data_IF_185780151237
#
_entry.id   IF_185780151237
#
_cell.length_a   1.000
_cell.length_b   1.000
_cell.length_c   1.000
_cell.angle_alpha   90.00
_cell.angle_beta   90.00
_cell.angle_gamma   90.00
#
_symmetry.space_group_name_H-M   'P 1'
#
loop_
_entity.id
_entity.type
_entity.pdbx_description
1 polymer ?
#
# COMPACT_ATOMS: atom_id res chain seq x y z
N UNK A 1 -6.09 -5.00 -21.73
CA UNK A 1 -4.87 -5.36 -21.95
C UNK A 1 -3.83 -6.11 -20.48
N UNK A 2 -3.51 -7.13 -20.93
CA UNK A 2 -2.61 -7.67 -20.20
C UNK A 2 -1.24 -7.43 -20.86
N UNK A 3 -0.32 -6.86 -19.91
CA UNK A 3 1.34 -6.24 -21.06
C UNK A 3 1.73 -7.69 -20.94
N UNK A 4 2.20 -8.08 -22.25
CA UNK A 4 2.82 -9.19 -22.43
C UNK A 4 4.10 -9.28 -21.46
N UNK A 5 4.04 -10.99 -21.22
CA UNK A 5 5.19 -11.22 -20.10
C UNK A 5 6.71 -10.72 -20.59
N UNK A 6 7.06 -9.53 -19.84
CA UNK A 6 8.68 -9.56 -20.44
C UNK A 6 9.78 -10.63 -20.77
N UNK A 7 10.10 -11.34 -22.28
CA UNK A 7 10.93 -12.20 -22.35
C UNK A 7 12.07 -11.24 -21.46
N UNK A 8 12.55 -12.52 -21.00
CA UNK A 8 14.00 -12.59 -20.05
C UNK A 8 14.99 -12.98 -20.89
N UNK A 9 15.64 -11.88 -21.22
CA UNK A 9 17.45 -12.34 -22.10
C UNK A 9 17.59 -12.56 -20.77
N UNK A 10 18.78 -13.35 -21.04
CA UNK A 10 20.17 -13.11 -19.99
C UNK A 10 20.66 -12.61 -19.50
N UNK A 11 20.78 -11.65 -18.91
CA UNK A 11 21.42 -10.34 -17.97
C UNK A 11 22.63 -10.59 -18.35
N UNK A 12 23.92 -9.73 -18.79
CA UNK A 12 24.93 -10.08 -19.42
C UNK A 12 25.88 -9.85 -17.83
N UNK A 13 25.35 -8.84 -17.08
CA UNK A 13 25.88 -8.26 -16.04
C UNK A 13 24.68 -7.73 -15.02
N UNK A 14 24.81 -7.55 -13.79
CA UNK A 14 23.58 -7.11 -12.89
C UNK A 14 23.69 -5.34 -12.66
N UNK A 15 24.14 -4.94 -13.63
CA UNK A 15 23.98 -3.63 -13.98
C UNK A 15 22.70 -3.54 -15.06
N UNK A 16 23.37 -4.34 -15.93
CA UNK A 16 21.84 -4.20 -17.18
C UNK A 16 20.63 -4.85 -16.59
N UNK A 17 20.67 -6.06 -15.66
CA UNK A 17 19.60 -6.36 -14.75
C UNK A 17 18.85 -5.62 -13.62
N UNK A 18 19.67 -4.41 -13.25
CA UNK A 18 18.97 -3.36 -12.69
C UNK A 18 18.30 -1.99 -13.38
N UNK A 19 18.95 -1.74 -14.66
CA UNK A 19 18.67 -1.13 -15.23
C UNK A 19 16.82 -1.69 -15.95
N UNK A 20 17.24 -2.59 -16.59
CA UNK A 20 15.57 -3.27 -16.33
C UNK A 20 14.63 -2.87 -15.86
N UNK A 21 14.88 -3.66 -14.38
CA UNK A 21 13.78 -2.99 -13.62
C UNK A 21 13.64 -1.87 -13.68
N UNK A 22 14.13 -0.64 -12.89
CA UNK A 22 14.03 0.38 -13.41
C UNK A 22 13.34 1.66 -14.27
N UNK A 23 13.76 1.26 -15.17
CA UNK A 23 13.50 1.28 -16.79
C UNK A 23 11.91 2.12 -16.80
N UNK A 24 11.80 3.45 -17.22
CA UNK A 24 10.70 4.15 -17.69
C UNK A 24 10.88 5.39 -17.11
N UNK A 25 9.67 6.27 -17.57
CA UNK A 25 9.63 7.31 -16.99
C UNK A 25 9.28 7.97 -15.43
N UNK A 26 8.56 6.39 -14.62
CA UNK A 26 7.62 6.78 -13.82
C UNK A 26 8.72 6.06 -12.16
N UNK A 27 9.28 4.77 -12.61
CA UNK A 27 9.70 3.91 -11.88
C UNK A 27 10.66 4.58 -11.00
N UNK A 28 11.90 5.42 -11.86
CA UNK A 28 12.93 6.13 -10.82
C UNK A 28 11.91 7.25 -10.07
N UNK A 29 11.38 7.99 -10.38
CA UNK A 29 10.52 8.92 -9.76
C UNK A 29 10.09 8.74 -8.49
N UNK A 30 9.11 7.62 -8.82
CA UNK A 30 8.57 6.38 -7.67
C UNK A 30 9.61 6.65 -6.71
N UNK A 31 10.68 5.66 -6.90
CA UNK A 31 11.72 5.21 -6.28
C UNK A 31 12.55 6.77 -5.50
N UNK A 32 12.88 8.22 -6.02
CA UNK A 32 13.30 9.33 -5.74
C UNK A 32 12.46 9.52 -4.14
N UNK A 33 11.07 9.50 -5.03
CA UNK A 33 10.26 9.70 -3.29
C UNK A 33 10.30 8.56 -2.10
N UNK A 34 10.47 7.91 -2.41
CA UNK A 34 10.44 6.90 -1.46
C UNK A 34 11.74 6.80 -0.52
N UNK A 35 12.80 7.26 -1.34
CA UNK A 35 13.96 7.12 -0.77
C UNK A 35 14.19 8.12 0.73
N UNK A 36 13.34 8.98 0.89
CA UNK A 36 13.19 10.08 1.93
C UNK A 36 12.74 9.49 3.29
N UNK A 37 11.93 8.31 3.07
CA UNK A 37 10.78 7.21 4.11
C UNK A 37 9.79 6.77 3.44
N UNK A 38 9.12 6.10 4.20
CA UNK A 38 7.79 5.56 3.74
C UNK A 38 6.85 6.94 3.82
N UNK A 39 5.80 6.64 2.84
CA UNK A 39 4.99 7.71 2.53
C UNK A 39 3.63 7.39 2.08
N UNK A 40 2.05 7.75 2.40
CA UNK A 40 1.72 7.25 1.72
C UNK A 40 1.09 7.51 0.37
N UNK A 41 -0.21 6.77 -0.18
CA UNK A 41 -0.36 6.65 -1.49
C UNK A 41 -0.70 8.33 -2.18
N UNK A 42 -1.38 8.67 -1.04
CA UNK A 42 -1.56 10.61 -2.11
C UNK A 42 -0.59 11.45 -1.55
N UNK A 43 0.80 11.40 -0.84
CA UNK A 43 1.92 11.86 -0.88
C UNK A 43 2.85 11.89 -2.20
N UNK A 44 2.44 10.35 -2.24
CA UNK A 44 3.72 9.68 -3.07
C UNK A 44 2.92 10.40 -4.74
N UNK A 45 1.61 10.49 -4.82
CA UNK A 45 0.91 10.76 -6.01
C UNK A 45 1.29 12.10 -6.50
N UNK A 46 1.21 13.05 -5.18
CA UNK A 46 1.62 14.59 -5.12
C UNK A 46 3.30 14.46 -5.13
N UNK A 47 4.20 14.09 -5.20
CA UNK A 47 5.36 14.10 -5.58
C UNK A 47 5.75 13.96 -6.65
N UNK A 48 4.67 12.73 -7.12
CA UNK A 48 5.06 12.36 -9.11
C UNK A 48 4.01 13.24 -9.68
N UNK A 49 4.39 13.98 -10.07
CA UNK A 49 3.51 15.10 -10.75
C UNK A 49 3.50 15.03 -12.04
N UNK A 50 2.28 14.86 -12.59
CA UNK A 50 1.93 14.00 -13.92
C UNK A 50 1.63 12.67 -14.45
N UNK A 51 1.50 11.55 -13.16
CA UNK A 51 0.89 9.97 -12.91
C UNK A 51 -0.24 10.40 -13.15
N UNK A 52 -0.88 9.25 -13.60
CA UNK A 52 -2.30 8.77 -13.33
C UNK A 52 -2.11 8.17 -12.54
N UNK A 53 -3.54 7.74 -11.52
CA UNK A 53 -3.76 7.06 -10.30
C UNK A 53 -3.27 5.31 -11.15
N UNK A 54 -3.73 5.03 -12.22
CA UNK A 54 -3.77 3.44 -12.73
C UNK A 54 -2.15 3.41 -12.90
N UNK A 55 -1.52 3.95 -13.04
CA UNK A 55 -0.15 4.25 -13.97
C UNK A 55 0.80 3.89 -12.61
N UNK A 56 0.44 4.53 -11.46
CA UNK A 56 0.64 5.09 -10.58
C UNK A 56 1.14 3.43 -9.39
N UNK A 57 -0.47 3.18 -9.52
CA UNK A 57 -0.60 1.69 -8.78
C UNK A 57 0.02 0.79 -10.00
N UNK A 58 -0.14 0.29 -10.93
CA UNK A 58 0.69 -0.55 -11.39
C UNK A 58 2.03 -0.29 -11.38
N UNK A 59 2.70 0.43 -11.38
CA UNK A 59 3.93 0.58 -11.25
C UNK A 59 4.66 -0.02 -9.91
N UNK A 60 3.77 0.56 -8.43
CA UNK A 60 4.01 0.47 -7.42
C UNK A 60 3.72 -1.27 -7.63
N UNK A 61 2.92 -1.81 -7.95
CA UNK A 61 2.72 -3.77 -8.14
C UNK A 61 3.78 -4.00 -8.49
N UNK A 62 3.98 -3.67 -9.93
CA UNK A 62 5.01 -3.69 -10.40
C UNK A 62 6.94 -4.23 -9.29
N UNK A 63 7.03 -2.89 -9.15
CA UNK A 63 8.10 -3.01 -7.67
C UNK A 63 7.58 -3.29 -6.72
N UNK A 64 6.61 -4.17 -6.14
CA UNK A 64 6.19 -4.75 -5.23
C UNK A 64 6.79 -6.46 -5.51
N UNK A 65 5.98 -6.86 -6.53
CA UNK A 65 6.56 -8.15 -7.15
C UNK A 65 8.32 -8.76 -7.84
N UNK A 66 9.20 -6.90 -8.00
CA UNK A 66 10.34 -7.00 -8.22
C UNK A 66 11.16 -7.37 -6.52
N UNK A 67 10.45 -7.17 -5.34
CA UNK A 67 10.83 -7.02 -4.15
C UNK A 67 11.33 -5.61 -3.85
N UNK A 68 11.11 -4.76 -4.50
CA UNK A 68 11.96 -3.22 -4.88
C UNK A 68 11.14 -2.50 -3.68
N UNK A 69 9.72 -2.57 -3.54
CA UNK A 69 9.19 -1.67 -2.50
C UNK A 69 8.28 -2.77 -1.95
N UNK A 70 7.83 -2.74 -1.06
CA UNK A 70 7.15 -3.39 0.49
C UNK A 70 5.76 -2.13 1.03
N UNK A 71 4.68 -3.01 0.65
CA UNK A 71 3.66 -2.38 0.88
C UNK A 71 3.38 -2.42 2.77
N UNK A 72 3.51 -1.06 3.85
CA UNK A 72 3.42 -1.40 5.03
C UNK A 72 1.69 -0.26 5.05
N UNK A 73 0.97 -1.68 5.52
CA UNK A 73 -0.07 -1.08 6.16
C UNK A 73 -0.25 -0.73 7.63
N UNK A 74 -0.06 0.70 7.48
CA UNK A 74 0.05 1.31 9.17
C UNK A 74 -1.31 1.67 9.36
N UNK A 75 -2.41 0.65 10.51
CA UNK A 75 -3.56 1.28 10.97
C UNK A 75 -3.07 1.44 12.20
N UNK A 76 -3.19 3.23 11.82
CA UNK A 76 -3.75 4.56 12.55
C UNK A 76 -5.28 4.23 13.30
N UNK A 77 -5.32 3.78 14.30
CA UNK A 77 -6.24 3.72 14.68
C UNK A 77 -7.09 4.74 15.22
N UNK A 78 -8.01 5.17 14.91
CA UNK A 78 -8.80 6.56 14.54
C UNK A 78 -8.59 7.35 16.17
N UNK A 79 -7.81 7.64 16.52
CA UNK A 79 -8.01 8.16 18.05
C UNK A 79 -9.36 8.70 18.31
N UNK A 80 -9.82 7.56 19.00
CA UNK A 80 -11.33 7.49 20.04
C UNK A 80 -12.12 9.62 20.34
N UNK A 81 -12.62 10.22 19.55
CA UNK A 81 -13.10 11.55 20.00
C UNK A 81 -14.17 11.39 21.20
N UNK A 82 -13.69 11.47 22.41
CA UNK A 82 -14.03 11.51 23.35
C UNK A 82 -15.66 10.93 23.51
N UNK A 83 -15.71 10.13 24.58
CA UNK A 83 -16.72 9.37 25.42
C UNK A 83 -16.56 10.20 26.79
N UNK A 84 -17.24 11.55 26.86
CA UNK A 84 -17.53 12.00 28.19
C UNK A 84 -18.36 11.25 29.22
N UNK A 85 -18.09 10.75 29.89
CA UNK A 85 -18.31 10.10 31.40
C UNK A 85 -19.53 11.47 31.66
N UNK A 86 -20.42 11.59 31.65
CA UNK A 86 -21.36 11.31 32.38
C UNK A 86 -22.80 10.85 32.63
N UNK A 87 -22.90 9.35 33.59
CA UNK A 87 -24.18 8.33 33.26
C UNK A 87 -23.16 7.64 34.20
N UNK A 88 -23.10 7.47 35.69
CA UNK A 88 -23.19 6.11 36.14
C UNK A 88 -24.43 5.34 36.32
N UNK A 89 -24.33 4.23 35.87
CA UNK A 89 -25.20 3.09 36.33
C UNK A 89 -23.99 1.50 36.49
N UNK A 90 -24.19 1.25 36.84
CA UNK A 90 -23.12 -0.36 37.85
C UNK A 90 -23.95 -1.32 36.33
N UNK A 91 -22.69 -2.03 36.44
CA UNK A 91 -23.00 -3.71 36.20
C UNK A 91 -21.55 -4.35 36.16
N UNK A 92 -21.18 -5.25 37.02
CA UNK A 92 -20.68 -6.56 36.96
C UNK A 92 -19.16 -6.34 35.78
N UNK A 93 -18.06 -6.31 36.76
CA UNK A 93 -16.37 -7.12 36.15
C UNK A 93 -16.73 -8.49 36.90
N UNK A 94 -16.68 -9.35 35.64
CA UNK A 94 -16.30 -10.93 35.79
C UNK A 94 -14.69 -10.94 35.23
N UNK A 95 -13.58 -11.35 35.59
CA UNK A 95 -12.50 -10.85 34.82
C UNK A 95 -11.45 -12.17 34.02
N UNK A 96 -12.71 -13.50 34.19
CA UNK A 96 -12.70 -14.43 33.73
C UNK A 96 -12.40 -15.67 31.82
N UNK A 97 -13.24 -14.54 31.39
CA UNK A 97 -13.63 -14.92 29.81
C UNK A 97 -13.47 -14.00 28.78
N UNK A 98 -12.53 -14.95 28.05
CA UNK A 98 -12.48 -14.70 26.45
C UNK A 98 -11.09 -13.75 26.64
N UNK A 99 -9.92 -14.60 26.38
CA UNK A 99 -8.79 -14.38 25.56
C UNK A 99 -9.08 -14.29 24.52
N UNK A 100 -8.55 -13.98 23.30
CA UNK A 100 -8.52 -14.33 22.33
C UNK A 100 -9.59 -13.88 20.55
N UNK A 101 -8.96 -12.90 19.68
CA UNK A 101 -9.88 -12.96 18.32
C UNK A 101 -10.84 -11.58 18.49
N UNK A 102 -10.74 -11.25 17.26
CA UNK A 102 -10.79 -10.87 16.05
C UNK A 102 -10.14 -9.92 15.35
N UNK A 103 -9.46 -9.62 14.37
CA UNK A 103 -9.82 -8.79 13.39
C UNK A 103 -11.20 -8.52 12.74
N UNK A 104 -11.45 -7.15 13.05
CA UNK A 104 -12.62 -6.49 12.34
C UNK A 104 -12.33 -5.23 11.50
N UNK A 105 -11.66 -5.49 10.09
CA UNK A 105 -12.62 -4.66 9.10
C UNK A 105 -13.97 -5.08 8.31
N UNK A 106 -14.60 -4.56 7.88
CA UNK A 106 -15.66 -4.84 7.41
C UNK A 106 -15.81 -4.59 5.95
N UNK A 107 -16.68 -5.60 5.48
CA UNK A 107 -16.52 -6.63 3.74
C UNK A 107 -16.68 -5.24 2.75
N UNK A 108 -17.19 -4.11 2.42
CA UNK A 108 -17.68 -3.46 2.04
C UNK A 108 -16.69 -2.54 0.83
N UNK A 109 -15.86 -3.02 0.54
CA UNK A 109 -15.24 -2.24 -0.69
C UNK A 109 -15.17 -3.28 -2.12
N UNK A 110 -15.93 -3.41 -2.89
CA UNK A 110 -15.50 -3.98 -4.27
C UNK A 110 -14.81 -2.99 -4.91
N UNK A 111 -13.21 -4.45 -5.45
CA UNK A 111 -12.51 -3.95 -6.25
C UNK A 111 -13.20 -5.04 -7.47
N UNK A 112 -14.09 -3.80 -8.42
CA UNK A 112 -13.83 -4.37 -10.05
C UNK A 112 -14.77 -3.39 -10.60
N UNK A 113 -14.07 -2.43 -11.00
CA UNK A 113 -14.71 -1.97 -12.60
C UNK A 113 -13.74 -1.58 -13.47
N UNK A 114 -12.83 -2.54 -14.00
CA UNK A 114 -12.28 -2.09 -15.41
C UNK A 114 -13.70 -2.30 -16.53
N UNK A 115 -13.72 -1.59 -17.39
CA UNK A 115 -14.60 -2.18 -18.94
C UNK A 115 -15.27 -0.39 -18.86
N UNK A 116 -14.97 0.04 -19.99
CA UNK A 116 -14.99 -0.32 -21.44
C UNK A 116 -14.03 0.76 -21.71
#
# INVERSE_FOLDING_TARGET
MKKPPKKKRPYVCGLEASLDLVNGKWKPLILRAIRKGSRRYSELRRAVVGVSDKMLIMHLKELEADHVVTRKDLRIAPNTLGESKRGRHSQSTDPSRLTRAALCMSPTMPWFSIGS
#
